data_IF_613897978787
#
_entry.id   IF_613897978787
#
_cell.length_a   1.000
_cell.length_b   1.000
_cell.length_c   1.000
_cell.angle_alpha   90.00
_cell.angle_beta   90.00
_cell.angle_gamma   90.00
#
_symmetry.space_group_name_H-M   'P 1'
#
loop_
_entity.id
_entity.type
_entity.pdbx_description
1 polymer ?
#
# COMPACT_ATOMS: atom_id res chain seq x y z
N UNK A 1 -15.34 -11.99 -11.21
CA UNK A 1 -13.89 -11.96 -11.13
C UNK A 1 -13.74 -12.58 -12.44
N UNK A 2 -13.27 -11.60 -13.32
CA UNK A 2 -13.20 -11.84 -14.67
C UNK A 2 -11.55 -10.92 -15.42
N UNK A 3 -10.43 -11.35 -14.33
CA UNK A 3 -9.51 -10.36 -15.33
C UNK A 3 -8.41 -11.50 -15.60
N UNK A 4 -7.80 -12.40 -16.76
CA UNK A 4 -7.09 -12.80 -17.47
C UNK A 4 -6.18 -11.71 -17.59
N UNK A 5 -4.66 -11.70 -17.32
CA UNK A 5 -3.92 -10.75 -18.30
C UNK A 5 -3.27 -9.39 -17.34
N UNK A 6 -3.30 -8.60 -17.80
CA UNK A 6 -2.47 -7.52 -16.95
C UNK A 6 -3.44 -6.91 -15.81
N UNK A 7 -3.82 -7.06 -14.69
CA UNK A 7 -3.85 -6.27 -13.84
C UNK A 7 -4.17 -4.81 -13.12
N UNK A 8 -3.34 -4.32 -13.81
CA UNK A 8 -2.97 -3.14 -13.62
C UNK A 8 -3.27 -2.09 -15.18
N UNK A 9 -3.49 -0.78 -15.25
CA UNK A 9 -3.10 0.07 -16.81
C UNK A 9 -1.67 -0.08 -17.06
N UNK A 10 -1.67 0.46 -18.33
CA UNK A 10 -0.43 0.22 -18.77
C UNK A 10 0.15 1.35 -18.20
N UNK A 11 -0.33 2.59 -17.29
CA UNK A 11 0.33 3.76 -17.01
C UNK A 11 1.11 3.33 -15.81
N UNK A 12 0.19 2.35 -14.79
CA UNK A 12 0.40 1.57 -13.43
C UNK A 12 1.65 0.79 -14.14
N UNK A 13 1.89 0.33 -15.15
CA UNK A 13 2.67 -1.00 -15.19
C UNK A 13 4.16 -0.44 -15.67
N UNK A 14 4.00 1.10 -16.26
CA UNK A 14 5.32 2.10 -16.49
C UNK A 14 5.66 2.50 -15.26
N UNK A 15 5.07 3.48 -14.51
CA UNK A 15 5.35 3.43 -13.31
C UNK A 15 5.99 2.95 -12.09
N UNK A 16 5.66 1.07 -12.48
CA UNK A 16 6.20 0.31 -11.09
C UNK A 16 7.53 -0.06 -11.89
N UNK A 17 7.94 -0.45 -13.39
CA UNK A 17 8.81 -0.21 -13.81
C UNK A 17 10.22 0.92 -13.78
N UNK A 18 9.28 2.17 -14.00
CA UNK A 18 10.14 2.90 -13.39
C UNK A 18 10.95 2.74 -11.99
N UNK A 19 10.49 2.92 -11.05
CA UNK A 19 10.73 2.41 -9.73
C UNK A 19 11.44 0.99 -9.83
N UNK A 20 11.10 0.39 -10.40
CA UNK A 20 12.28 -1.09 -10.36
C UNK A 20 13.85 -0.98 -10.76
N UNK A 21 13.69 0.14 -11.44
CA UNK A 21 15.04 0.88 -11.77
C UNK A 21 16.06 1.22 -10.93
N UNK A 22 15.40 1.74 -9.75
CA UNK A 22 16.35 2.17 -8.49
C UNK A 22 16.60 3.37 -8.75
N UNK A 23 16.57 3.96 -10.34
CA UNK A 23 16.93 5.01 -10.49
C UNK A 23 16.20 6.42 -10.12
N UNK A 24 16.73 7.90 -9.73
CA UNK A 24 15.93 8.92 -8.69
C UNK A 24 15.62 9.40 -9.75
N UNK A 25 16.19 9.77 -11.66
CA UNK A 25 15.50 10.10 -12.59
C UNK A 25 14.10 10.00 -12.50
N UNK A 26 13.27 9.16 -12.33
CA UNK A 26 11.83 8.83 -12.02
C UNK A 26 10.92 9.13 -10.95
N UNK A 27 11.92 9.65 -9.90
CA UNK A 27 10.93 10.17 -8.68
C UNK A 27 10.58 11.12 -8.87
N UNK A 28 10.63 12.39 -9.62
CA UNK A 28 9.83 13.95 -9.52
C UNK A 28 8.74 13.27 -10.43
N UNK A 29 8.66 12.43 -11.63
CA UNK A 29 7.63 11.73 -12.09
C UNK A 29 6.57 10.96 -11.58
N UNK A 30 6.99 10.23 -10.53
CA UNK A 30 6.59 9.19 -9.71
C UNK A 30 5.62 10.30 -8.76
N UNK A 31 6.29 11.07 -7.96
CA UNK A 31 5.52 12.46 -7.17
C UNK A 31 4.84 13.22 -7.71
N UNK A 32 4.66 13.49 -8.61
CA UNK A 32 3.51 13.71 -9.92
C UNK A 32 2.38 13.24 -9.75
N UNK A 33 2.30 12.13 -9.81
CA UNK A 33 1.94 10.71 -10.32
C UNK A 33 0.87 10.70 -8.72
N UNK A 34 1.81 10.32 -8.07
CA UNK A 34 1.49 10.12 -6.70
C UNK A 34 0.01 11.56 -6.27
N UNK A 35 1.04 12.96 -6.33
CA UNK A 35 0.11 14.11 -6.02
C UNK A 35 -1.52 14.21 -6.99
N UNK A 36 -1.65 13.60 -7.91
CA UNK A 36 -3.08 13.36 -8.60
C UNK A 36 -3.72 12.02 -7.54
N UNK A 37 -3.41 11.07 -6.72
CA UNK A 37 -4.06 10.33 -6.55
C UNK A 37 -5.43 10.72 -5.48
N UNK A 38 -6.58 10.38 -5.64
CA UNK A 38 -7.89 10.41 -4.42
C UNK A 38 -7.91 9.42 -3.85
N UNK A 39 -9.00 9.52 -2.78
CA UNK A 39 -9.43 8.07 -1.85
C UNK A 39 -10.00 7.16 -3.01
N UNK A 40 -10.89 7.75 -3.82
CA UNK A 40 -11.55 6.83 -4.57
C UNK A 40 -10.48 6.44 -6.40
N UNK A 41 -9.83 7.00 -6.07
CA UNK A 41 -8.48 6.32 -6.98
C UNK A 41 -8.81 4.70 -7.19
N UNK A 42 -8.38 4.35 -7.94
CA UNK A 42 -8.26 2.85 -8.17
C UNK A 42 -7.07 2.13 -7.93
N UNK A 43 -6.94 0.65 -7.19
CA UNK A 43 -6.13 -0.20 -6.39
C UNK A 43 -4.44 0.55 -7.06
N UNK A 44 -4.97 -0.01 -8.40
CA UNK A 44 -3.79 0.07 -9.39
C UNK A 44 -2.62 1.18 -9.06
N UNK A 45 -3.23 2.33 -8.67
CA UNK A 45 -2.28 3.53 -8.73
C UNK A 45 -2.10 3.47 -7.38
N UNK A 46 -2.47 3.25 -6.53
CA UNK A 46 -1.45 3.02 -5.24
C UNK A 46 -0.28 2.11 -5.41
N UNK A 47 -1.16 0.69 -5.65
CA UNK A 47 -0.03 -0.03 -5.61
C UNK A 47 1.84 0.74 -6.88
N UNK A 48 0.95 1.18 -7.91
CA UNK A 48 2.21 1.36 -8.88
C UNK A 48 2.91 2.79 -7.92
N UNK A 49 2.21 3.87 -6.98
CA UNK A 49 2.93 4.59 -6.46
C UNK A 49 3.75 3.74 -5.05
N UNK A 50 3.09 3.19 -4.31
CA UNK A 50 3.97 2.57 -3.28
C UNK A 50 5.06 1.34 -3.79
N UNK A 51 4.98 0.87 -4.73
CA UNK A 51 5.76 -0.17 -5.37
C UNK A 51 7.30 0.44 -5.94
N UNK A 52 6.84 1.91 -6.51
CA UNK A 52 7.64 2.76 -7.15
C UNK A 52 8.50 3.60 -6.26
N UNK A 53 7.65 4.05 -5.22
CA UNK A 53 8.79 4.61 -3.81
C UNK A 53 9.53 3.59 -3.30
N UNK A 54 9.50 1.98 -2.66
CA UNK A 54 9.47 1.27 -2.15
C UNK A 54 10.93 0.75 -2.99
N UNK A 55 11.31 1.16 -4.39
CA UNK A 55 12.25 0.60 -5.04
C UNK A 55 12.80 1.61 -5.56
N UNK A 56 13.07 2.93 -5.26
CA UNK A 56 14.04 3.86 -5.57
C UNK A 56 14.47 4.24 -4.09
N UNK A 57 14.12 3.50 -3.42
CA UNK A 57 14.59 3.96 -1.69
C UNK A 57 15.02 5.39 -1.23
N UNK A 58 14.39 6.50 -1.52
CA UNK A 58 14.47 7.81 -1.67
C UNK A 58 13.62 8.21 -0.30
N UNK A 59 14.33 9.03 0.74
CA UNK A 59 13.66 9.16 2.10
C UNK A 59 12.99 10.67 1.50
N UNK A 60 12.77 11.20 0.15
CA UNK A 60 12.46 12.15 -0.31
C UNK A 60 10.68 11.75 -0.51
N UNK A 61 10.17 10.23 -0.40
CA UNK A 61 9.10 9.46 -0.54
C UNK A 61 8.46 9.69 0.47
N UNK A 62 8.64 9.34 2.10
CA UNK A 62 8.68 9.43 3.26
C UNK A 62 7.30 10.85 3.10
N UNK A 63 7.25 11.92 2.76
CA UNK A 63 6.62 12.88 3.10
C UNK A 63 4.95 12.39 2.44
N UNK A 64 5.31 12.16 1.26
CA UNK A 64 4.35 11.62 0.01
C UNK A 64 3.44 10.87 0.57
N UNK A 65 3.89 9.19 1.06
CA UNK A 65 3.90 8.33 1.39
C UNK A 65 2.58 8.25 2.39
N UNK A 66 3.13 9.54 3.75
CA UNK A 66 2.36 9.97 4.86
C UNK A 66 1.53 10.47 4.47
N UNK A 67 1.41 11.61 3.39
CA UNK A 67 0.10 12.52 3.44
C UNK A 67 -1.24 11.87 2.44
N UNK A 68 -0.22 10.66 1.74
CA UNK A 68 -1.40 9.93 1.22
C UNK A 68 -2.06 8.57 2.09
N UNK A 69 -1.80 7.94 3.05
CA UNK A 69 -1.93 7.42 4.00
C UNK A 69 -2.88 8.20 4.97
N UNK A 70 -2.72 9.75 5.30
CA UNK A 70 -3.63 10.50 6.29
C UNK A 70 -4.50 11.28 4.69
N UNK A 71 -4.69 11.10 3.83
CA UNK A 71 -6.14 10.82 3.38
C UNK A 71 -7.34 9.87 4.08
N UNK A 72 -8.54 11.38 4.26
CA UNK A 72 -9.59 10.36 5.08
C UNK A 72 -10.09 9.29 3.99
N UNK A 73 -10.04 7.91 4.66
CA UNK A 73 -10.73 6.93 4.18
C UNK A 73 -9.57 5.98 3.90
N UNK A 74 -8.09 6.41 3.59
CA UNK A 74 -7.35 5.45 2.79
C UNK A 74 -6.80 4.70 4.53
N UNK A 75 -6.48 5.03 5.66
CA UNK A 75 -6.18 3.96 6.72
C UNK A 75 -7.72 4.07 7.76
N UNK A 76 -7.15 2.47 8.29
CA UNK A 76 -7.82 1.66 9.45
C UNK A 76 -8.69 0.69 8.63
N UNK A 77 -8.31 0.20 7.72
CA UNK A 77 -9.19 -0.82 7.10
C UNK A 77 -8.44 -2.69 7.60
N UNK A 78 -7.68 -2.65 8.41
CA UNK A 78 -7.33 -4.08 9.19
C UNK A 78 -8.82 -4.66 9.82
N UNK A 79 -8.47 -5.65 9.86
CA UNK A 79 -9.53 -6.64 10.53
C UNK A 79 -9.02 -7.46 11.79
N UNK A 80 -9.08 -7.17 12.89
CA UNK A 80 -8.84 -8.15 14.08
C UNK A 80 -9.52 -8.70 15.14
N UNK A 81 -10.84 -8.21 14.35
CA UNK A 81 -12.43 -8.92 15.29
C UNK A 81 -12.96 -9.49 13.94
N UNK A 82 -13.72 -10.85 14.89
CA UNK A 82 -14.48 -11.10 13.88
C UNK A 82 -16.07 -10.61 13.75
N UNK A 83 -16.46 -10.07 15.38
CA UNK A 83 -17.95 -9.10 14.86
C UNK A 83 -17.75 -8.11 13.81
N UNK A 84 -16.36 -7.46 13.51
CA UNK A 84 -16.13 -5.86 12.67
C UNK A 84 -16.11 -7.06 11.43
N UNK A 85 -15.48 -7.68 11.10
CA UNK A 85 -15.76 -8.83 9.86
C UNK A 85 -16.88 -9.03 9.51
N UNK A 86 -17.41 -9.68 10.49
CA UNK A 86 -18.72 -9.73 9.52
C UNK A 86 -19.86 -8.74 9.44
N UNK A 87 -19.46 -7.59 9.61
CA UNK A 87 -20.23 -6.09 9.86
C UNK A 87 -19.76 -5.90 8.35
N UNK A 88 -18.55 -6.31 7.57
CA UNK A 88 -18.07 -5.47 6.24
C UNK A 88 -18.23 -6.61 5.29
N UNK A 89 -18.91 -7.88 5.61
CA UNK A 89 -19.88 -8.77 4.69
C UNK A 89 -20.83 -8.11 3.88
N UNK A 90 -20.49 -7.95 2.56
CA UNK A 90 -21.07 -7.46 1.09
C UNK A 90 -21.93 -8.36 0.63
N UNK A 91 -23.31 -8.41 0.50
CA UNK A 91 -24.25 -9.15 -0.21
C UNK A 91 -23.42 -9.91 -1.84
N UNK A 92 -23.10 -8.65 -2.13
CA UNK A 92 -22.81 -8.85 -3.73
C UNK A 92 -21.41 -9.87 -4.08
N UNK A 93 -21.11 -10.57 -4.27
CA UNK A 93 -20.44 -11.85 -4.45
C UNK A 93 -19.13 -11.06 -5.42
N UNK A 94 -18.86 -10.20 -6.08
CA UNK A 94 -18.35 -9.28 -7.03
C UNK A 94 -17.79 -8.27 -6.12
N UNK A 95 -18.35 -8.08 -5.04
CA UNK A 95 -17.72 -7.00 -4.16
C UNK A 95 -16.35 -7.17 -3.62
N UNK A 96 -15.63 -5.69 -4.58
CA UNK A 96 -13.92 -5.91 -4.39
C UNK A 96 -13.25 -4.95 -3.17
N UNK A 97 -14.47 -3.94 -2.36
CA UNK A 97 -14.16 -2.80 -1.95
C UNK A 97 -13.41 -2.78 -0.17
N UNK A 98 -13.63 -3.74 0.15
CA UNK A 98 -12.92 -4.04 1.26
C UNK A 98 -11.56 -4.27 1.08
N UNK A 99 -11.48 -5.43 -0.18
CA UNK A 99 -9.94 -6.00 -0.56
C UNK A 99 -9.44 -5.10 -0.65
N UNK A 100 -10.15 -4.03 -1.61
CA UNK A 100 -8.84 -2.93 -2.11
C UNK A 100 -8.54 -1.78 -1.21
N UNK A 101 -9.56 -1.50 -0.18
CA UNK A 101 -8.90 -0.65 0.74
C UNK A 101 -7.98 -0.97 1.68
N UNK A 102 -8.11 -2.63 2.15
CA UNK A 102 -6.80 -3.39 2.67
C UNK A 102 -5.55 -3.18 1.70
N UNK A 103 -5.63 -3.24 0.61
CA UNK A 103 -4.88 -3.59 -0.19
C UNK A 103 -3.78 -1.91 -0.33
N UNK A 104 -5.00 -1.31 -0.34
CA UNK A 104 -4.11 0.21 -0.71
C UNK A 104 -3.41 0.73 0.59
N UNK A 105 -4.11 0.63 1.93
CA UNK A 105 -3.54 0.73 2.89
C UNK A 105 -1.90 -0.12 3.44
N UNK A 106 -2.20 -1.16 2.88
CA UNK A 106 -0.88 -2.42 3.27
C UNK A 106 0.14 -1.75 2.02
N UNK A 107 -0.21 -1.59 0.89
CA UNK A 107 0.93 -1.03 -0.19
C UNK A 107 1.49 -0.36 0.18
N UNK A 108 0.89 1.03 0.80
CA UNK A 108 1.43 2.58 1.48
C UNK A 108 2.49 2.51 2.82
N UNK A 109 1.67 1.43 3.31
CA UNK A 109 2.31 1.31 4.91
C UNK A 109 3.78 0.59 4.43
N UNK A 110 3.73 -0.33 4.03
CA UNK A 110 4.70 -1.11 3.37
C UNK A 110 5.95 -0.37 3.30
N UNK A 111 5.12 0.21 1.97
CA UNK A 111 6.41 1.39 1.24
C UNK A 111 7.17 2.22 2.42
N UNK A 112 6.18 3.13 2.68
CA UNK A 112 6.67 4.27 4.25
C UNK A 112 7.60 3.73 5.32
N UNK A 113 7.23 2.13 5.17
CA UNK A 113 8.05 1.57 6.49
C UNK A 113 9.37 1.41 5.52
N UNK A 114 9.30 0.84 4.75
CA UNK A 114 10.86 0.57 3.73
C UNK A 114 11.64 1.86 3.65
N UNK A 115 11.21 3.14 3.63
CA UNK A 115 11.32 4.11 2.65
C UNK A 115 12.30 5.06 3.92
N UNK A 116 11.38 4.81 5.24
CA UNK A 116 12.04 5.41 6.64
C UNK A 116 11.09 6.03 7.65
N UNK A 117 10.00 5.89 7.30
CA UNK A 117 8.77 5.94 7.94
C UNK A 117 8.91 6.63 9.08
N UNK A 118 8.21 8.04 8.56
CA UNK A 118 7.63 9.23 9.49
C UNK A 118 6.45 9.25 10.26
N UNK A 119 7.05 9.16 11.79
CA UNK A 119 5.95 9.11 12.74
C UNK A 119 5.56 7.98 13.19
N UNK A 120 6.53 7.14 12.84
CA UNK A 120 5.89 5.26 13.00
C UNK A 120 4.41 5.10 12.41
N UNK A 121 3.58 5.62 11.68
CA UNK A 121 2.93 5.50 11.26
C UNK A 121 2.87 3.90 10.01
N UNK A 122 3.42 4.11 9.36
CA UNK A 122 3.93 2.50 8.50
C UNK A 122 4.05 1.52 9.06
N UNK A 123 4.68 1.40 10.29
CA UNK A 123 4.55 0.53 11.41
C UNK A 123 3.74 0.39 11.83
N UNK A 124 2.99 1.71 12.79
CA UNK A 124 1.82 1.32 12.96
C UNK A 124 0.66 0.43 12.59
N UNK A 125 0.41 1.26 11.18
CA UNK A 125 -0.27 0.53 10.46
C UNK A 125 -0.09 -1.35 10.00
N UNK A 126 1.30 -1.67 10.01
CA UNK A 126 1.90 -3.17 10.00
C UNK A 126 1.68 -3.94 10.81
N UNK A 127 2.08 -3.48 11.66
CA UNK A 127 1.56 -4.10 13.71
C UNK A 127 0.01 -4.59 13.43
N UNK A 128 -0.97 -3.27 12.99
CA UNK A 128 -1.84 -3.84 13.20
C UNK A 128 -2.26 -4.88 12.15
N UNK A 129 -2.21 -4.50 11.28
CA UNK A 129 -2.09 -6.01 9.98
C UNK A 129 -1.45 -7.03 10.52
N UNK A 130 -0.36 -7.07 11.71
CA UNK A 130 0.53 -8.10 11.53
C UNK A 130 -0.86 -9.67 12.26
N UNK A 131 -1.28 -8.97 13.00
CA UNK A 131 -2.77 -9.59 13.78
C UNK A 131 -3.97 -9.47 13.08
N UNK A 132 -4.02 -8.94 11.62
CA UNK A 132 -5.35 -9.68 11.30
C UNK A 132 -6.20 -10.64 10.61
N UNK A 133 -7.07 -10.79 11.03
CA UNK A 133 -8.03 -12.44 10.68
C UNK A 133 -7.78 -12.84 8.75
N UNK A 134 -7.29 -11.75 8.07
CA UNK A 134 -6.85 -12.33 6.65
C UNK A 134 -5.53 -12.85 6.77
N UNK A 135 -4.90 -13.86 7.03
CA UNK A 135 -4.00 -14.50 7.02
C UNK A 135 -2.63 -14.00 6.06
N UNK A 136 -3.13 -13.89 4.89
CA UNK A 136 -2.15 -13.39 3.83
C UNK A 136 -1.67 -12.22 4.09
N UNK A 137 -2.48 -11.35 4.99
CA UNK A 137 -2.11 -9.88 5.08
C UNK A 137 -1.58 -9.69 6.70
N UNK A 138 -1.72 -10.53 6.99
CA UNK A 138 -1.51 -10.32 8.51
C UNK A 138 0.24 -10.79 8.17
N UNK A 139 0.64 -12.31 7.42
CA UNK A 139 1.69 -12.99 6.92
C UNK A 139 2.64 -11.99 6.46
N UNK A 140 2.63 -11.34 5.61
CA UNK A 140 3.21 -9.96 4.45
C UNK A 140 3.39 -8.97 6.00
N UNK A 141 2.48 -8.55 6.26
CA UNK A 141 2.93 -7.31 7.66
C UNK A 141 4.00 -8.09 8.63
N UNK A 142 3.77 -9.27 8.90
CA UNK A 142 5.28 -9.41 9.85
C UNK A 142 6.03 -10.29 9.35
N UNK A 143 6.14 -10.28 8.30
CA UNK A 143 7.45 -10.12 6.98
C UNK A 143 8.61 -9.33 6.71
N UNK A 144 7.45 -8.52 6.38
CA UNK A 144 8.12 -6.26 6.40
C UNK A 144 8.58 -5.99 7.72
N UNK A 145 7.81 -6.59 8.64
CA UNK A 145 8.32 -5.88 10.24
C UNK A 145 9.32 -6.29 10.88
N UNK A 146 9.75 -7.73 10.13
CA UNK A 146 11.35 -8.35 10.35
C UNK A 146 12.17 -8.19 9.61
N UNK A 147 12.20 -7.78 8.20
CA UNK A 147 13.35 -7.27 7.41
C UNK A 147 14.12 -6.23 8.41
N UNK A 148 13.25 -5.33 8.62
CA UNK A 148 14.49 -4.65 9.78
C UNK A 148 15.08 -4.74 10.75
N UNK A 149 14.94 -5.91 11.38
CA UNK A 149 15.25 -6.61 12.75
C UNK A 149 16.75 -7.21 12.08
N UNK A 150 16.62 -7.58 11.08
CA UNK A 150 17.87 -8.36 10.49
C UNK A 150 18.74 -7.45 9.95
N UNK A 151 18.87 -6.30 9.85
CA UNK A 151 20.29 -5.47 9.77
C UNK A 151 20.94 -4.55 11.11
N UNK A 152 21.12 -5.28 12.02
CA UNK A 152 21.57 -5.26 12.41
C UNK A 152 23.45 -5.78 12.71
#
# INVERSE_FOLDING_TARGET
>A
MHQFGMSAGYLDGVIMALGKTGQNDGFATIKRFAALLKPESELSHFRAVAESFAGIDNKDAVPVLHQLLSMPGISGHHVTNLNEALKTVKQDTNDNSVRNNCLKELFLARALYLCGDFNSKGKEILENYANDLHGPYAQHAQSILNTQKHTI
#
